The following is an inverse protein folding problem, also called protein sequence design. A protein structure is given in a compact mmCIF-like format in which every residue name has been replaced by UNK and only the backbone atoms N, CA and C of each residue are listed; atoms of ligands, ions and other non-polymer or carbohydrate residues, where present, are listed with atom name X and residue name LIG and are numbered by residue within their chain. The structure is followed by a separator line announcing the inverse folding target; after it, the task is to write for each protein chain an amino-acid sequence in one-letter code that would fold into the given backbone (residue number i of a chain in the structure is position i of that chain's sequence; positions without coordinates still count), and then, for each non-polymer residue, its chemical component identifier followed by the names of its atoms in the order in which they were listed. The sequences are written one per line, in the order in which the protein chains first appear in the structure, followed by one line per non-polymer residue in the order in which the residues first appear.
data_IF_389949104161
#
_entry.id   IF_389949104161
#
_cell.length_a   1.000
_cell.length_b   1.000
_cell.length_c   1.000
_cell.angle_alpha   90.00
_cell.angle_beta   90.00
_cell.angle_gamma   90.00
#
_symmetry.space_group_name_H-M   'P 1'
#
loop_
_entity.id
_entity.type
_entity.pdbx_description
1 polymer ?
#
# COMPACT_ATOMS: atom_id res chain seq x y z
N UNK A 1 -5.18 -1.87 22.33
CA UNK A 1 -5.55 -1.37 21.41
C UNK A 1 -6.34 -1.99 20.48
N UNK A 2 -7.05 -1.38 19.39
CA UNK A 2 -8.99 -1.62 18.59
C UNK A 2 -7.99 -2.61 18.20
N UNK A 3 -8.65 -3.79 18.16
CA UNK A 3 -8.50 -4.89 16.65
C UNK A 3 -9.31 -4.37 15.66
N UNK A 4 -7.78 -4.24 14.82
CA UNK A 4 -8.24 -3.97 13.37
C UNK A 4 -9.02 -4.89 12.52
N UNK A 5 -9.99 -4.81 11.53
CA UNK A 5 -10.18 -6.26 10.77
C UNK A 5 -9.30 -6.30 9.50
N UNK A 6 -9.36 -7.39 10.17
CA UNK A 6 -8.02 -8.35 8.60
C UNK A 6 -8.86 -8.12 7.31
N UNK A 7 -7.66 -7.67 6.72
CA UNK A 7 -7.86 -7.31 5.03
C UNK A 7 -8.20 -8.64 4.73
N UNK A 8 -9.25 -8.58 3.22
CA UNK A 8 -9.14 -9.65 2.41
C UNK A 8 -8.08 -10.43 2.11
N UNK A 9 -8.11 -11.69 2.41
CA UNK A 9 -6.40 -12.33 1.64
C UNK A 9 -5.80 -12.09 2.42
N UNK A 10 -5.58 -11.53 3.76
CA UNK A 10 -4.62 -10.93 4.86
C UNK A 10 -4.11 -9.88 4.16
N UNK A 11 -4.06 -8.95 3.04
CA UNK A 11 -3.83 -8.32 2.62
C UNK A 11 -2.16 -8.47 1.80
N UNK A 12 -2.15 -9.83 1.36
CA UNK A 12 -0.88 -10.53 1.04
C UNK A 12 -0.34 -9.38 -0.21
N UNK A 13 -1.92 -9.70 -1.19
CA UNK A 13 -1.64 -8.46 -2.95
C UNK A 13 -0.98 -7.21 -2.41
N UNK A 14 -1.38 -6.44 -1.44
CA UNK A 14 -0.94 -5.06 -1.08
C UNK A 14 0.02 -4.99 -0.52
N UNK A 15 0.96 -6.12 0.55
CA UNK A 15 2.10 -6.22 0.45
C UNK A 15 2.99 -6.13 -0.69
N UNK A 16 2.63 -7.13 -1.12
CA UNK A 16 3.42 -7.79 -2.83
C UNK A 16 3.63 -6.53 -3.60
N UNK A 17 2.27 -5.66 -3.51
CA UNK A 17 2.40 -4.29 -4.38
C UNK A 17 3.47 -3.59 -3.76
N UNK A 18 3.02 -2.99 -2.37
CA UNK A 18 4.17 -2.31 -2.29
C UNK A 18 5.79 -2.90 -1.79
N UNK A 19 6.12 -3.58 -2.03
CA UNK A 19 7.39 -4.70 -2.58
C UNK A 19 8.08 -4.53 -3.63
N UNK A 20 7.02 -4.58 -4.37
CA UNK A 20 7.56 -4.30 -5.81
C UNK A 20 7.70 -2.56 -6.25
N UNK A 21 6.54 -2.14 -5.14
CA UNK A 21 6.58 -0.39 -5.52
C UNK A 21 8.28 0.15 -5.11
N UNK A 22 8.76 -0.66 -3.95
CA UNK A 22 10.26 -0.29 -3.18
C UNK A 22 10.81 -0.89 -4.25
N UNK A 23 10.68 -1.35 -4.95
CA UNK A 23 12.06 -2.46 -5.96
C UNK A 23 11.83 -1.77 -7.46
N UNK A 24 11.20 -0.73 -7.66
CA UNK A 24 11.27 -0.15 -8.77
C UNK A 24 12.16 0.81 -9.36
N UNK A 25 13.08 0.74 -8.43
CA UNK A 25 14.51 1.75 -9.18
C UNK A 25 15.71 0.77 -9.52
N UNK A 26 15.67 -0.50 -8.96
CA UNK A 26 16.57 -2.20 -9.15
C UNK A 26 16.41 -2.59 -10.24
N UNK A 27 16.00 -2.02 -11.40
CA UNK A 27 16.01 -2.41 -12.99
C UNK A 27 14.93 -3.68 -13.13
N UNK A 28 14.35 -4.17 -12.33
CA UNK A 28 13.25 -5.52 -12.24
C UNK A 28 12.21 -5.03 -13.54
N UNK A 29 11.68 -6.05 -13.76
CA UNK A 29 10.81 -6.16 -14.83
C UNK A 29 9.45 -6.55 -14.50
N UNK A 30 8.98 -6.77 -13.05
CA UNK A 30 8.04 -7.09 -12.24
C UNK A 30 6.71 -6.58 -12.70
N UNK A 31 5.30 -7.15 -13.10
CA UNK A 31 4.07 -6.36 -13.32
C UNK A 31 3.61 -5.17 -12.52
N UNK A 32 4.17 -5.54 -11.20
CA UNK A 32 3.77 -4.88 -9.73
C UNK A 32 4.57 -3.73 -10.09
N UNK A 33 5.95 -3.52 -10.81
CA UNK A 33 6.95 -2.42 -10.93
C UNK A 33 6.32 -1.98 -11.57
N UNK A 34 5.95 -2.43 -12.32
CA UNK A 34 5.22 -1.62 -14.16
C UNK A 34 3.84 -0.89 -13.86
N UNK A 35 2.81 -1.50 -12.68
CA UNK A 35 1.71 -0.81 -11.98
C UNK A 35 2.56 0.10 -10.83
N UNK A 36 3.18 0.36 -10.37
CA UNK A 36 3.47 1.29 -9.60
C UNK A 36 4.00 2.67 -11.05
N UNK A 37 4.75 2.24 -11.78
CA UNK A 37 5.28 3.22 -12.39
C UNK A 37 4.04 4.02 -13.44
N UNK A 38 3.39 3.29 -13.93
CA UNK A 38 2.07 3.30 -14.52
C UNK A 38 1.21 4.85 -13.56
N UNK A 39 1.05 4.29 -12.07
CA UNK A 39 0.39 5.01 -11.18
C UNK A 39 1.56 6.09 -11.36
N UNK A 40 2.72 6.22 -11.43
CA UNK A 40 3.10 7.69 -11.20
C UNK A 40 3.34 8.25 -12.46
N UNK A 41 3.37 7.90 -13.40
CA UNK A 41 3.75 7.92 -14.92
C UNK A 41 2.20 9.03 -15.20
N UNK A 42 0.73 7.91 -15.17
CA UNK A 42 -0.31 8.04 -16.18
C UNK A 42 -1.25 9.02 -14.99
N UNK A 43 -1.22 8.35 -13.72
CA UNK A 43 -1.99 8.76 -12.41
C UNK A 43 -1.47 9.99 -11.62
N UNK A 44 -0.45 10.33 -11.77
CA UNK A 44 0.08 11.52 -11.43
C UNK A 44 0.40 11.05 -9.36
N UNK A 45 0.40 10.03 -9.03
CA UNK A 45 0.42 9.46 -8.05
C UNK A 45 1.47 9.59 -7.25
N UNK A 46 1.22 10.05 -5.77
CA UNK A 46 2.97 10.24 -5.14
C UNK A 46 2.56 8.79 -4.20
N UNK A 47 3.52 8.13 -5.00
CA UNK A 47 3.81 6.80 -3.77
C UNK A 47 4.97 6.66 -2.79
N UNK A 48 5.19 7.75 -2.32
CA UNK A 48 6.24 7.88 -0.96
C UNK A 48 5.44 7.27 0.12
N UNK A 49 3.63 7.63 0.75
CA UNK A 49 2.82 6.82 1.44
C UNK A 49 3.06 5.20 1.50
N UNK A 50 3.39 4.51 0.37
CA UNK A 50 3.45 3.55 0.28
C UNK A 50 4.87 2.88 0.19
N UNK A 51 5.61 3.64 0.40
CA UNK A 51 7.20 3.30 0.60
C UNK A 51 7.51 3.54 2.35
N UNK A 52 6.33 3.92 2.88
CA UNK A 52 6.00 3.72 4.43
C UNK A 52 5.76 2.53 5.25
N UNK A 53 6.50 1.73 5.67
CA UNK A 53 5.76 0.13 5.78
C UNK A 53 7.18 -0.47 5.99
N UNK A 54 6.91 -1.01 7.36
CA UNK A 54 7.70 -2.26 7.77
C UNK A 54 7.07 -3.52 8.68
N UNK A 55 8.08 -4.01 9.00
CA UNK A 55 7.67 -5.84 9.70
C UNK A 55 7.34 -4.98 10.75
N UNK A 56 5.51 -5.82 11.47
CA UNK A 56 5.14 -5.59 12.28
C UNK A 56 5.60 -5.42 13.58
N UNK A 57 6.50 -6.83 13.62
CA UNK A 57 6.98 -7.43 15.27
C UNK A 57 8.54 -6.98 15.16
N UNK A 58 8.54 -6.25 15.77
CA UNK A 58 10.68 -5.95 16.02
C UNK A 58 11.12 -6.80 16.66
N UNK A 59 12.11 -7.43 16.20
CA UNK A 59 13.25 -8.28 16.45
C UNK A 59 13.94 -7.52 17.48
N UNK A 60 14.34 -6.35 17.07
CA UNK A 60 15.37 -5.34 18.33
C UNK A 60 15.01 -4.03 18.50
N UNK A 61 16.07 -3.48 19.14
CA UNK A 61 15.68 -1.58 19.18
C UNK A 61 15.59 -0.71 18.03
N UNK A 62 16.23 -1.40 17.07
CA UNK A 62 16.42 -0.88 15.76
C UNK A 62 15.27 -1.03 14.85
N UNK A 63 14.78 -1.87 15.28
CA UNK A 63 13.47 -2.07 14.18
C UNK A 63 12.65 -1.60 15.59
N UNK A 64 12.82 -1.72 16.50
CA UNK A 64 11.44 -0.95 17.56
C UNK A 64 11.12 0.83 16.83
N UNK A 65 12.84 1.28 16.63
CA UNK A 65 12.84 2.56 15.97
C UNK A 65 12.66 2.77 14.90
N UNK A 66 12.71 2.10 13.74
CA UNK A 66 12.81 2.03 12.85
C UNK A 66 10.79 2.29 12.57
N UNK A 67 10.12 1.20 13.11
CA UNK A 67 8.78 1.02 13.39
C UNK A 67 8.04 2.22 13.58
N UNK A 68 8.77 2.75 14.61
CA UNK A 68 8.33 4.21 14.86
C UNK A 68 8.55 5.65 13.87
N UNK A 69 9.45 5.69 13.42
CA UNK A 69 9.52 6.23 12.45
C UNK A 69 8.43 5.96 10.66
N UNK A 70 7.56 5.22 10.80
CA UNK A 70 7.30 4.81 10.16
C UNK A 70 5.48 5.30 10.04
N UNK A 71 5.47 6.15 11.27
CA UNK A 71 4.28 6.94 11.20
C UNK A 71 4.00 7.58 10.68
N UNK A 72 2.87 7.92 9.72
CA UNK A 72 2.75 8.82 8.74
C UNK A 72 0.90 9.73 8.40
N UNK A 73 0.90 10.68 8.16
CA UNK A 73 -0.70 11.81 8.00
C UNK A 73 -1.44 10.07 6.96
N UNK A 74 -2.53 10.48 8.34
CA UNK A 74 -3.64 9.67 7.30
C UNK A 74 -3.93 9.88 6.12
N UNK A 75 -4.24 10.85 5.83
CA UNK A 75 -4.68 11.71 4.45
C UNK A 75 -4.21 11.18 3.33
N UNK A 76 -2.47 11.54 3.51
CA UNK A 76 -1.83 11.26 2.89
C UNK A 76 -1.35 9.77 2.35
N UNK A 77 -1.67 8.85 3.20
CA UNK A 77 -2.19 6.97 3.02
C UNK A 77 -3.58 6.82 2.50
N UNK A 78 -4.71 7.61 2.81
CA UNK A 78 -5.59 7.77 2.05
C UNK A 78 -6.06 7.94 0.41
N UNK A 79 -5.55 9.55 0.59
CA UNK A 79 -4.81 10.16 -0.82
C UNK A 79 -4.98 9.16 -2.37
N UNK A 80 -2.98 8.25 -1.65
CA UNK A 80 -2.19 7.19 -2.02
C UNK A 80 -3.59 6.05 -2.50
N UNK A 81 -3.69 5.09 -1.41
CA UNK A 81 -4.93 4.21 -2.01
C UNK A 81 -6.22 4.48 -2.37
N UNK A 82 -6.63 5.79 -2.38
CA UNK A 82 -7.73 5.84 -3.75
C UNK A 82 -7.31 6.27 -5.20
N UNK A 83 -6.46 6.81 -5.29
CA UNK A 83 -5.31 6.57 -6.49
C UNK A 83 -5.27 5.41 -6.92
N UNK A 84 -5.19 4.50 -6.14
CA UNK A 84 -4.39 3.25 -6.41
C UNK A 84 -5.95 2.49 -6.98
N UNK A 85 -6.95 2.48 -5.88
CA UNK A 85 -8.38 2.02 -6.37
C UNK A 85 -9.11 2.48 -7.76
N UNK A 86 -8.75 3.97 -8.02
CA UNK A 86 -8.97 4.74 -8.89
C UNK A 86 -8.68 4.02 -10.34
N UNK A 87 -7.43 3.67 -10.23
CA UNK A 87 -6.22 3.04 -11.68
C UNK A 87 -7.16 1.32 -11.72
N UNK A 88 -6.97 1.17 -10.37
CA UNK A 88 -7.30 -0.64 -10.71
C UNK A 88 -8.86 -0.59 -11.17
N UNK A 89 -10.10 -0.01 -10.88
CA UNK A 89 -11.21 -0.10 -10.72
C UNK A 89 -11.81 0.70 -12.88
N UNK A 90 -10.77 1.79 -12.89
CA UNK A 90 -11.30 2.74 -14.52
C UNK A 90 -10.17 2.01 -15.35
N UNK A 91 -8.91 1.77 -14.72
CA UNK A 91 -7.80 1.48 -16.10
C UNK A 91 -7.38 -0.09 -16.62
N UNK A 92 -8.15 -0.13 -17.04
CA UNK A 92 -7.16 -1.69 -17.99
C UNK A 92 -6.34 -2.19 -17.90
N UNK A 93 -5.27 -1.37 -18.17
CA UNK A 93 -3.57 -1.79 -18.16
C UNK A 93 -3.35 -1.73 -16.51
N UNK A 94 -3.82 -1.04 -15.98
CA UNK A 94 -4.08 -1.15 -14.18
C UNK A 94 -4.54 -2.40 -13.77
N UNK A 95 -5.56 -2.78 -13.73
CA UNK A 95 -6.25 -4.20 -13.83
C UNK A 95 -5.17 -5.02 -14.38
N UNK A 96 -5.35 -5.16 -15.59
CA UNK A 96 -4.34 -6.46 -16.24
C UNK A 96 -2.88 -6.18 -15.73
N UNK A 97 -2.17 -5.71 -15.08
CA UNK A 97 -0.84 -5.47 -14.62
C UNK A 97 -0.97 -6.38 -13.32
N UNK A 98 -2.12 -6.00 -12.73
CA UNK A 98 -1.90 -5.94 -10.96
C UNK A 98 -2.41 -8.07 -11.04
N UNK A 99 -3.16 -8.55 -12.15
CA UNK A 99 -3.59 -9.55 -12.50
C UNK A 99 -2.18 -10.38 -12.80
N UNK A 100 -1.54 -10.05 -13.61
CA UNK A 100 -0.06 -10.51 -14.29
C UNK A 100 0.73 -10.82 -13.21
N UNK A 101 0.65 -9.56 -12.29
CA UNK A 101 1.81 -9.34 -10.50
C UNK A 101 1.58 -10.42 -9.51
N UNK A 102 0.38 -11.61 -9.83
CA UNK A 102 -0.56 -12.65 -8.89
C UNK A 102 -0.58 -11.89 -8.09
N UNK A 103 -1.61 -10.61 -8.09
CA UNK A 103 -2.13 -9.73 -7.38
C UNK A 103 -3.98 -9.73 -7.25
N UNK A 104 -4.47 -10.65 -7.95
CA UNK A 104 -5.70 -10.56 -8.19
C UNK A 104 -6.42 -10.07 -7.32
N UNK A 105 -6.27 -9.99 -5.72
CA UNK A 105 -7.18 -9.33 -4.75
C UNK A 105 -6.76 -8.37 -4.31
N UNK A 106 -6.19 -7.14 -4.97
CA UNK A 106 -5.38 -6.11 -4.65
C UNK A 106 -6.46 -5.12 -4.87
N UNK A 107 -7.26 -5.07 -5.47
CA UNK A 107 -8.67 -4.34 -5.47
C UNK A 107 -9.12 -4.23 -4.01
N UNK A 108 -10.01 -5.48 -4.10
CA UNK A 108 -10.72 -5.71 -3.07
C UNK A 108 -9.88 -5.65 -1.46
N UNK A 109 -8.58 -5.96 -1.29
CA UNK A 109 -8.02 -5.37 -0.50
C UNK A 109 -7.63 -3.56 -0.07
N UNK A 110 -7.43 -3.19 -1.11
CA UNK A 110 -7.31 -1.42 -1.34
C UNK A 110 -8.79 -0.86 -0.87
N UNK A 111 -9.83 -1.38 -1.34
CA UNK A 111 -11.40 -1.01 -1.29
C UNK A 111 -11.31 -1.16 0.52
N UNK A 112 -11.37 -2.58 0.84
CA UNK A 112 -11.16 -2.77 2.58
C UNK A 112 -10.53 -1.66 3.03
N UNK A 113 -8.88 -1.23 2.62
CA UNK A 113 -7.99 -0.21 3.46
C UNK A 113 -8.90 0.93 3.38
N UNK A 114 -9.69 1.83 2.36
CA UNK A 114 -9.84 3.05 2.41
C UNK A 114 -11.25 3.28 3.18
N UNK A 115 -11.95 2.47 3.15
CA UNK A 115 -12.95 2.55 4.61
C UNK A 115 -12.07 2.51 6.29
N UNK A 116 -11.13 1.59 6.51
CA UNK A 116 -10.15 1.56 7.69
C UNK A 116 -9.58 2.89 7.70
N UNK A 117 -9.18 3.75 6.60
CA UNK A 117 -8.68 4.79 6.45
C UNK A 117 -8.96 6.51 6.69
N UNK A 118 -11.00 6.20 6.32
CA UNK A 118 -11.98 7.15 6.19
C UNK A 118 -11.58 7.95 7.60
N UNK A 119 -11.75 7.21 8.83
CA UNK A 119 -11.99 7.86 9.83
C UNK A 119 -11.01 8.49 10.44
N UNK A 120 -9.34 7.73 10.47
CA UNK A 120 -8.16 8.58 10.76
C UNK A 120 -7.96 9.98 10.28
N UNK A 121 -8.24 9.33 9.05
CA UNK A 121 -8.29 10.86 7.59
C UNK A 121 -8.86 11.79 7.72
N UNK A 122 -9.90 11.80 8.20
CA UNK A 122 -10.89 12.78 8.63
C UNK A 122 -10.67 13.37 10.23
N UNK A 123 -9.90 13.14 11.24
CA UNK A 123 -10.33 13.26 12.51
C UNK A 123 -8.18 14.08 12.18
N UNK A 124 -7.40 13.69 11.23
CA UNK A 124 -6.10 14.25 11.27
C UNK A 124 -5.28 13.64 11.75
N UNK A 125 -5.44 11.99 12.23
CA UNK A 125 -4.35 11.07 13.23
C UNK A 125 -3.31 10.92 12.40
N UNK A 126 -2.42 10.25 12.90
CA UNK A 126 -1.34 9.23 11.88
C UNK A 126 -1.67 7.63 11.75
N UNK A 127 -1.23 7.08 10.93
CA UNK A 127 -0.93 5.71 10.93
C UNK A 127 -0.12 5.32 10.60
N UNK A 128 0.13 3.64 10.74
CA UNK A 128 1.37 2.73 9.94
C UNK A 128 1.20 1.73 9.36
N UNK A 129 1.20 1.74 8.39
CA UNK A 129 1.73 0.30 7.63
C UNK A 129 2.80 -0.56 8.07
N UNK A 130 2.17 -1.83 8.23
CA UNK A 130 2.53 -2.55 9.18
C UNK A 130 2.25 -4.17 7.89
N UNK A 131 3.12 -5.32 8.28
CA UNK A 131 2.91 -6.97 7.58
C UNK A 131 3.26 -7.90 8.82
N UNK A 132 3.18 -8.68 8.82
CA UNK A 132 3.29 -9.79 9.38
C UNK A 132 3.69 -11.35 8.51
N UNK A 133 4.78 -11.83 9.00
CA UNK A 133 5.04 -12.91 7.67
C UNK A 133 4.74 -14.31 8.53
#
# INVERSE_FOLDING_TARGET
MRELPELPGGGAAFVAFLSFALARGLGGQHPLIALAEHLRREHRLRLGPFERFYEGVPEDEEDTALLERMWQPAAELEEAVNGLAACLERDELGRALAERGAAPGLLAEVAALRELLREPAARGARVRLSYEL
#
